data_IF_455918314520
#
_entry.id   IF_455918314520
#
_cell.length_a   1.000
_cell.length_b   1.000
_cell.length_c   1.000
_cell.angle_alpha   90.00
_cell.angle_beta   90.00
_cell.angle_gamma   90.00
#
_symmetry.space_group_name_H-M   'P 1'
#
loop_
_entity.id
_entity.type
_entity.pdbx_description
1 polymer ?
#
# COMPACT_ATOMS: atom_id res chain seq x y z
N UNK A 1 8.71 14.43 -36.90
CA UNK A 1 9.77 15.18 -36.28
C UNK A 1 10.42 16.13 -37.11
N UNK A 2 10.70 17.15 -36.44
CA UNK A 2 11.46 18.53 -37.02
C UNK A 2 13.16 18.39 -37.52
N UNK A 3 13.14 17.59 -38.24
CA UNK A 3 14.82 17.35 -38.15
C UNK A 3 15.09 17.90 -39.24
N UNK A 4 16.18 19.06 -39.06
CA UNK A 4 17.05 19.55 -40.19
C UNK A 4 16.50 21.24 -40.44
N UNK A 5 15.63 21.07 -39.33
CA UNK A 5 14.66 22.59 -39.21
C UNK A 5 15.11 22.96 -37.68
N UNK A 6 16.32 22.56 -37.21
CA UNK A 6 16.42 23.11 -35.71
C UNK A 6 17.11 24.54 -35.46
N UNK A 7 17.64 24.97 -36.70
CA UNK A 7 17.97 26.43 -36.43
C UNK A 7 17.20 27.39 -37.76
N UNK A 8 16.44 26.82 -38.35
CA UNK A 8 15.32 27.96 -39.38
C UNK A 8 14.00 28.36 -39.06
N UNK A 9 13.33 27.41 -38.21
CA UNK A 9 12.30 27.17 -37.64
C UNK A 9 11.86 28.34 -36.99
N UNK A 10 11.01 29.41 -37.49
CA UNK A 10 10.83 30.42 -36.44
C UNK A 10 9.47 30.41 -35.92
N UNK A 11 8.34 30.26 -36.47
CA UNK A 11 7.43 29.80 -36.59
C UNK A 11 6.69 28.63 -36.49
N UNK A 12 5.38 28.22 -35.90
CA UNK A 12 5.03 26.79 -36.07
C UNK A 12 3.27 27.13 -35.76
N UNK A 13 2.93 26.54 -36.90
CA UNK A 13 1.11 26.30 -36.56
C UNK A 13 0.77 25.23 -36.24
N UNK A 14 0.02 24.93 -35.17
CA UNK A 14 -0.80 23.42 -35.12
C UNK A 14 -1.73 24.11 -34.12
N UNK A 15 -2.52 24.86 -34.15
CA UNK A 15 -4.13 24.72 -34.27
C UNK A 15 -4.79 24.49 -35.13
N UNK A 16 -6.29 24.29 -34.60
CA UNK A 16 -7.41 23.39 -35.06
C UNK A 16 -6.83 21.78 -35.78
N UNK A 17 -6.12 21.56 -34.65
CA UNK A 17 -5.71 19.83 -34.34
C UNK A 17 -6.27 18.81 -34.09
N UNK A 18 -6.54 17.87 -33.45
CA UNK A 18 -6.68 17.21 -32.03
C UNK A 18 -5.37 16.59 -31.32
N UNK A 19 -4.44 17.60 -31.14
CA UNK A 19 -3.52 17.18 -30.20
C UNK A 19 -4.22 17.55 -28.23
N UNK A 20 -4.07 16.57 -27.65
CA UNK A 20 -4.06 16.38 -26.34
C UNK A 20 -2.91 16.94 -25.58
N UNK A 21 -2.06 16.06 -26.24
CA UNK A 21 -0.68 16.69 -25.09
C UNK A 21 0.38 16.64 -26.28
N UNK A 22 1.31 17.69 -26.31
CA UNK A 22 2.30 17.95 -27.25
C UNK A 22 3.50 17.60 -26.80
N UNK A 23 4.40 17.26 -26.57
CA UNK A 23 5.76 16.40 -25.45
C UNK A 23 6.96 17.78 -26.20
N UNK A 24 7.08 18.56 -25.14
CA UNK A 24 8.75 19.46 -25.29
C UNK A 24 9.99 18.56 -25.92
N UNK A 25 10.19 17.81 -25.91
CA UNK A 25 11.10 16.93 -26.53
C UNK A 25 11.10 17.16 -28.31
N UNK A 26 9.80 17.47 -28.48
CA UNK A 26 9.56 17.30 -30.22
C UNK A 26 10.21 19.05 -30.48
N UNK A 27 10.34 19.69 -29.68
CA UNK A 27 10.04 21.33 -29.98
C UNK A 27 11.63 22.02 -28.97
N UNK A 28 12.40 21.14 -28.42
CA UNK A 28 13.42 21.49 -27.88
C UNK A 28 14.15 21.68 -28.46
N UNK A 29 14.37 21.06 -29.31
CA UNK A 29 15.85 21.03 -30.36
C UNK A 29 15.59 22.26 -31.20
N UNK A 30 14.35 23.28 -31.23
CA UNK A 30 14.14 23.90 -32.38
C UNK A 30 14.78 25.36 -31.65
N UNK A 31 15.90 25.88 -31.91
CA UNK A 31 16.47 27.10 -31.66
C UNK A 31 16.21 28.39 -31.48
N UNK A 32 15.57 28.43 -32.90
CA UNK A 32 15.31 29.80 -33.61
C UNK A 32 13.68 29.88 -33.39
N UNK A 33 12.54 29.11 -32.80
CA UNK A 33 11.76 28.86 -32.47
C UNK A 33 11.22 30.50 -31.79
N UNK A 34 9.89 31.05 -32.44
CA UNK A 34 9.98 32.64 -32.00
C UNK A 34 8.25 32.46 -31.65
N UNK A 35 7.23 31.72 -32.21
CA UNK A 35 5.89 31.50 -32.13
C UNK A 35 5.42 30.28 -32.46
N UNK A 36 4.53 29.66 -31.81
CA UNK A 36 3.93 28.56 -31.58
C UNK A 36 2.57 29.26 -31.26
N UNK A 37 1.59 28.24 -32.29
CA UNK A 37 0.47 28.48 -32.35
C UNK A 37 -0.64 26.93 -32.09
N UNK A 38 -1.44 26.85 -31.16
CA UNK A 38 -1.80 26.13 -30.37
C UNK A 38 -3.21 25.91 -29.79
N UNK A 39 -4.01 26.65 -30.23
CA UNK A 39 -5.11 27.14 -30.12
C UNK A 39 -6.26 26.29 -30.70
N UNK A 40 -7.42 25.54 -30.30
CA UNK A 40 -8.25 25.34 -31.01
C UNK A 40 -7.72 23.83 -31.14
N UNK A 41 -7.54 22.94 -30.10
CA UNK A 41 -6.86 21.79 -29.82
C UNK A 41 -7.45 21.18 -28.84
N UNK A 42 -8.11 19.59 -28.45
CA UNK A 42 -8.47 19.61 -27.19
C UNK A 42 -7.64 19.29 -26.09
N UNK A 43 -7.02 20.10 -26.05
CA UNK A 43 -5.76 20.39 -24.76
C UNK A 43 -6.41 19.12 -23.08
N UNK A 44 -5.52 18.46 -22.77
CA UNK A 44 -5.21 17.85 -21.45
C UNK A 44 -4.41 18.04 -20.83
N UNK A 45 -4.74 19.46 -19.97
CA UNK A 45 -4.64 20.19 -18.95
C UNK A 45 -3.98 19.24 -17.89
N UNK A 46 -3.16 18.61 -17.83
CA UNK A 46 -2.49 17.57 -16.73
C UNK A 46 -0.89 18.10 -16.52
N UNK A 47 -0.54 16.92 -15.80
CA UNK A 47 0.75 17.18 -15.56
C UNK A 47 1.65 16.51 -16.75
N UNK A 48 1.08 16.03 -17.32
CA UNK A 48 1.51 15.70 -18.68
C UNK A 48 1.94 16.68 -19.75
N UNK A 49 1.38 17.66 -19.49
CA UNK A 49 1.16 18.95 -20.39
C UNK A 49 2.33 20.12 -19.84
N UNK A 50 2.16 19.45 -18.84
CA UNK A 50 2.99 20.84 -17.56
C UNK A 50 4.42 21.33 -18.38
N UNK A 51 5.02 20.11 -18.89
CA UNK A 51 6.15 20.79 -19.53
C UNK A 51 6.71 21.75 -21.11
N UNK A 52 5.67 21.38 -21.77
CA UNK A 52 5.32 22.42 -22.22
C UNK A 52 4.98 23.61 -22.20
N UNK A 53 4.05 24.03 -21.11
CA UNK A 53 3.77 24.89 -20.43
C UNK A 53 4.95 25.90 -19.62
N UNK A 54 5.57 25.11 -19.55
CA UNK A 54 6.59 25.69 -18.28
C UNK A 54 7.68 26.12 -19.31
N UNK A 55 7.96 25.04 -20.92
CA UNK A 55 8.91 25.62 -21.51
C UNK A 55 8.64 26.75 -22.83
N UNK A 56 7.22 26.69 -22.93
CA UNK A 56 6.76 27.89 -23.39
C UNK A 56 7.06 29.10 -22.49
N UNK A 57 7.08 29.19 -21.34
CA UNK A 57 6.84 30.56 -20.25
C UNK A 57 8.51 30.41 -20.20
N UNK A 58 9.22 29.52 -19.71
CA UNK A 58 11.02 29.99 -19.90
C UNK A 58 11.64 30.58 -20.86
N UNK A 59 10.94 30.03 -22.15
CA UNK A 59 11.34 30.37 -23.79
C UNK A 59 10.79 32.10 -23.96
N UNK A 60 9.98 32.37 -23.47
CA UNK A 60 8.87 33.27 -23.67
C UNK A 60 8.31 33.43 -25.26
N UNK A 61 8.14 32.39 -25.83
CA UNK A 61 7.14 31.66 -27.12
C UNK A 61 5.96 31.98 -26.72
N UNK A 62 5.55 33.25 -27.61
CA UNK A 62 4.03 32.78 -27.45
C UNK A 62 3.54 32.69 -28.08
N UNK A 63 1.79 32.19 -27.88
CA UNK A 63 1.06 32.16 -28.93
C UNK A 63 0.09 33.17 -29.04
N UNK A 64 -0.33 33.55 -30.14
CA UNK A 64 -1.29 34.44 -30.75
C UNK A 64 -2.55 34.36 -30.11
N UNK A 65 -3.27 33.27 -30.02
CA UNK A 65 -4.51 32.65 -29.50
C UNK A 65 -3.82 32.24 -28.36
N UNK A 66 -4.53 32.04 -26.94
CA UNK A 66 -4.15 31.81 -25.74
C UNK A 66 -4.51 30.23 -25.72
N UNK A 67 -4.46 28.99 -25.94
CA UNK A 67 -5.31 27.62 -25.88
C UNK A 67 -5.89 27.30 -24.48
N UNK A 68 -7.01 26.77 -24.16
CA UNK A 68 -7.94 26.48 -23.68
C UNK A 68 -8.19 24.85 -22.94
N UNK A 69 -7.82 24.70 -21.61
CA UNK A 69 -8.33 23.52 -21.66
C UNK A 69 -9.57 22.38 -22.25
N UNK A 70 -9.20 21.38 -22.52
CA UNK A 70 -10.29 20.41 -22.82
C UNK A 70 -10.87 19.47 -21.27
N UNK A 71 -9.94 19.01 -20.96
CA UNK A 71 -9.93 18.05 -20.04
C UNK A 71 -8.70 18.44 -18.96
N UNK A 72 -8.40 18.21 -17.56
CA UNK A 72 -9.78 17.24 -16.86
C UNK A 72 -10.74 18.78 -16.77
N UNK A 73 -12.18 17.57 -16.05
CA UNK A 73 -13.58 18.43 -16.01
C UNK A 73 -13.16 19.56 -15.19
N UNK A 74 -12.61 20.08 -14.19
CA UNK A 74 -11.94 20.55 -13.39
C UNK A 74 -11.46 22.00 -13.89
N UNK A 75 -10.58 21.42 -15.26
CA UNK A 75 -9.73 22.93 -15.77
C UNK A 75 -10.90 22.92 -17.09
N UNK A 76 -11.78 22.11 -17.58
CA UNK A 76 -12.80 22.64 -18.99
C UNK A 76 -13.18 23.86 -19.19
N UNK A 77 -12.46 24.50 -20.34
CA UNK A 77 -12.72 26.24 -20.38
C UNK A 77 -12.01 27.00 -20.03
N UNK A 78 -11.18 26.53 -19.57
CA UNK A 78 -10.12 27.14 -18.33
C UNK A 78 -9.22 27.42 -19.48
N UNK A 79 -8.85 29.04 -19.96
CA UNK A 79 -7.74 29.61 -20.33
C UNK A 79 -6.53 29.40 -19.77
N UNK A 80 -5.09 28.97 -20.47
CA UNK A 80 -3.88 28.97 -19.50
C UNK A 80 -3.31 29.73 -19.04
N UNK A 81 -3.61 31.34 -19.88
CA UNK A 81 -3.00 32.63 -18.78
C UNK A 81 -3.63 32.35 -17.78
N UNK A 82 -4.82 31.78 -17.15
CA UNK A 82 -5.82 31.60 -15.89
C UNK A 82 -5.49 31.02 -15.30
N UNK A 83 -4.42 29.98 -15.53
CA UNK A 83 -4.04 28.68 -15.17
C UNK A 83 -2.08 28.92 -14.26
N UNK A 84 -2.04 28.86 -13.32
CA UNK A 84 -0.56 28.49 -12.86
C UNK A 84 -0.30 27.39 -13.32
N UNK A 85 1.31 26.83 -13.11
CA UNK A 85 2.36 25.89 -13.84
C UNK A 85 1.99 24.91 -13.01
N UNK A 86 1.74 24.80 -11.78
CA UNK A 86 1.23 23.97 -10.70
C UNK A 86 0.02 23.68 -11.62
N UNK A 87 -0.98 24.04 -12.27
CA UNK A 87 -2.55 23.56 -12.18
C UNK A 87 -2.46 22.45 -13.01
N UNK A 88 -1.52 22.52 -13.95
CA UNK A 88 -1.17 21.31 -14.80
C UNK A 88 -0.53 20.01 -14.22
N UNK A 89 -1.64 19.99 -13.31
CA UNK A 89 -1.56 18.14 -12.48
C UNK A 89 -2.16 17.03 -12.45
N UNK A 90 -1.59 15.91 -12.42
CA UNK A 90 -2.13 14.55 -12.48
C UNK A 90 -2.97 13.92 -10.64
N UNK A 91 -4.30 13.85 -11.12
CA UNK A 91 -4.70 13.47 -9.74
C UNK A 91 -4.06 12.17 -8.95
N UNK A 92 -4.50 11.78 -8.22
CA UNK A 92 -3.63 10.93 -7.33
C UNK A 92 -4.03 9.31 -8.28
N UNK A 93 -3.20 8.21 -8.12
CA UNK A 93 -3.85 6.95 -8.28
C UNK A 93 -3.23 6.30 -6.68
N UNK A 94 -4.12 5.36 -6.08
CA UNK A 94 -3.75 4.75 -5.30
C UNK A 94 -3.85 3.47 -5.60
N UNK A 95 -3.16 2.48 -5.17
CA UNK A 95 -3.32 1.02 -5.36
C UNK A 95 -3.00 0.13 -4.21
N UNK A 96 -3.68 -0.77 -3.86
CA UNK A 96 -3.61 -1.28 -2.52
C UNK A 96 -2.34 -2.77 -3.00
N UNK A 97 -1.22 -2.81 -1.73
CA UNK A 97 -0.33 -4.27 -2.42
C UNK A 97 -1.18 -5.50 -2.78
N UNK A 98 -2.05 -5.74 -1.69
CA UNK A 98 -3.15 -6.80 -1.30
C UNK A 98 -4.49 -6.04 -1.23
N UNK A 99 -5.65 -6.72 -1.55
CA UNK A 99 -6.85 -6.25 -0.68
C UNK A 99 -7.33 -6.89 0.66
N UNK A 100 -6.65 -7.91 1.09
CA UNK A 100 -6.68 -8.55 2.26
C UNK A 100 -5.73 -9.31 2.70
N UNK A 101 -5.10 -9.06 3.85
CA UNK A 101 -4.20 -8.75 5.03
C UNK A 101 -4.92 -9.68 6.29
N UNK A 102 -3.82 -10.74 6.61
CA UNK A 102 -4.08 -11.62 7.62
C UNK A 102 -3.04 -11.51 8.37
N UNK A 103 -2.88 -11.86 9.82
CA UNK A 103 -2.26 -11.96 10.67
C UNK A 103 -2.99 -12.51 12.37
N UNK A 104 -1.99 -12.83 12.85
CA UNK A 104 -2.56 -13.71 14.50
C UNK A 104 -2.24 -12.68 15.64
N UNK A 105 -3.06 -12.44 16.81
CA UNK A 105 -2.88 -11.62 17.54
C UNK A 105 -1.44 -11.58 17.93
N UNK A 106 -0.69 -10.62 18.52
CA UNK A 106 0.17 -10.23 18.77
C UNK A 106 1.51 -10.43 17.42
N UNK A 107 1.28 -10.32 16.32
CA UNK A 107 1.79 -10.22 15.06
C UNK A 107 2.36 -8.71 15.10
N UNK A 108 3.13 -8.28 14.38
CA UNK A 108 3.02 -7.40 13.36
C UNK A 108 3.01 -7.40 12.08
N UNK A 109 2.28 -6.34 11.50
CA UNK A 109 0.80 -6.57 9.94
C UNK A 109 1.11 -5.05 9.69
N UNK A 110 1.71 -5.51 8.35
CA UNK A 110 1.97 -3.78 8.01
C UNK A 110 0.92 -3.98 6.36
N UNK A 111 0.11 -3.10 6.64
CA UNK A 111 -1.17 -2.63 5.52
C UNK A 111 -0.18 -2.24 4.34
N UNK A 112 -0.20 -1.85 3.01
CA UNK A 112 0.65 -1.25 2.10
C UNK A 112 -0.24 -0.52 0.44
N UNK A 113 0.20 0.55 0.66
CA UNK A 113 -0.53 1.20 -0.46
C UNK A 113 0.76 1.96 -1.58
N UNK A 114 0.75 1.79 -2.33
CA UNK A 114 0.96 2.28 -3.74
C UNK A 114 0.56 3.66 -4.12
N UNK A 115 1.39 4.71 -4.00
CA UNK A 115 0.55 5.79 -4.25
C UNK A 115 1.24 6.87 -5.15
N UNK A 116 0.54 7.01 -6.59
CA UNK A 116 1.51 7.96 -7.52
C UNK A 116 0.21 9.20 -7.62
N UNK A 117 0.71 10.03 -8.62
CA UNK A 117 0.54 11.71 -8.68
C UNK A 117 1.07 12.66 -8.49
N UNK A 118 0.91 13.81 -9.63
CA UNK A 118 1.83 14.94 -9.38
C UNK A 118 0.99 16.26 -9.46
N UNK A 119 1.16 17.11 -8.35
CA UNK A 119 2.09 16.94 -7.10
C UNK A 119 2.17 15.52 -6.27
N UNK A 120 2.98 15.11 -5.75
CA UNK A 120 3.00 13.79 -4.94
C UNK A 120 1.99 14.21 -4.07
N UNK A 121 0.62 13.41 -4.05
CA UNK A 121 -0.01 13.18 -3.05
C UNK A 121 0.25 13.25 -1.71
N UNK A 122 -0.84 14.01 -0.54
CA UNK A 122 -0.43 13.52 0.90
C UNK A 122 -1.83 12.32 1.02
N UNK A 123 -0.83 11.61 1.59
CA UNK A 123 -1.57 10.28 2.24
C UNK A 123 -2.32 9.88 3.77
N UNK A 124 -3.29 9.61 3.96
CA UNK A 124 -4.25 9.48 5.03
C UNK A 124 -4.68 7.88 5.18
N UNK A 125 -4.04 7.34 6.14
CA UNK A 125 -5.01 6.42 7.04
C UNK A 125 -5.88 6.51 7.86
N UNK A 126 -7.75 5.79 7.34
CA UNK A 126 -8.57 6.41 7.80
C UNK A 126 -9.07 4.58 8.46
N UNK A 127 -9.60 4.25 9.99
CA UNK A 127 -10.21 3.23 9.98
C UNK A 127 -11.69 3.76 11.09
N UNK A 128 -12.88 3.04 10.11
CA UNK A 128 -13.97 3.13 10.75
C UNK A 128 -14.62 5.03 10.91
N UNK A 129 -14.07 5.55 9.84
CA UNK A 129 -14.07 7.03 10.08
C UNK A 129 -13.10 8.36 10.42
N UNK A 130 -12.25 7.33 11.26
CA UNK A 130 -11.27 8.03 12.26
C UNK A 130 -10.01 8.15 11.46
N UNK A 131 -9.02 8.84 11.19
CA UNK A 131 -7.94 9.40 10.98
C UNK A 131 -6.87 8.65 11.97
N UNK A 132 -5.59 7.70 11.54
CA UNK A 132 -4.80 6.82 12.00
C UNK A 132 -3.70 7.96 12.10
N UNK A 133 -3.11 7.92 13.19
CA UNK A 133 -1.80 9.03 13.68
C UNK A 133 -1.13 8.36 14.37
N UNK A 134 0.28 7.89 14.12
CA UNK A 134 0.95 7.45 15.42
C UNK A 134 0.61 7.16 16.81
N UNK A 135 0.05 8.22 17.56
CA UNK A 135 -0.51 8.47 18.89
C UNK A 135 -1.91 7.84 18.73
N UNK A 136 -2.20 7.12 17.86
CA UNK A 136 -3.72 6.56 17.73
C UNK A 136 -3.76 5.00 18.78
N UNK A 137 -2.88 4.66 18.72
CA UNK A 137 -2.60 3.36 20.10
C UNK A 137 -2.37 4.02 21.40
N UNK A 138 -3.35 3.44 21.74
CA UNK A 138 -3.58 4.02 23.26
C UNK A 138 -2.67 2.97 24.36
N UNK A 139 -2.15 2.38 24.31
CA UNK A 139 -1.46 1.34 25.09
C UNK A 139 0.27 1.38 24.93
N UNK A 140 0.80 2.07 25.64
CA UNK A 140 2.46 2.19 25.60
C UNK A 140 2.80 0.55 26.45
N UNK A 141 1.96 0.53 27.36
CA UNK A 141 2.49 -0.92 28.15
C UNK A 141 2.47 -2.27 27.27
N UNK A 142 1.35 -2.31 26.57
CA UNK A 142 1.57 -3.33 26.07
C UNK A 142 2.59 -3.73 24.63
N UNK A 143 2.83 -2.69 24.21
CA UNK A 143 3.81 -2.91 23.07
C UNK A 143 3.02 -2.12 22.08
N UNK A 144 1.83 -2.13 21.95
CA UNK A 144 0.60 -1.72 21.04
C UNK A 144 1.01 -0.41 20.03
N UNK A 145 1.00 -0.26 18.83
CA UNK A 145 1.58 0.70 18.11
C UNK A 145 1.04 0.78 16.89
N UNK A 146 0.55 1.82 15.99
CA UNK A 146 0.24 1.93 14.63
C UNK A 146 1.33 2.81 14.24
N UNK A 147 2.23 2.77 13.49
CA UNK A 147 3.52 3.12 12.83
C UNK A 147 2.92 3.80 10.98
N UNK A 148 3.00 4.67 11.18
CA UNK A 148 3.11 5.29 9.51
C UNK A 148 4.41 5.65 9.02
N UNK A 149 4.77 5.15 8.12
CA UNK A 149 5.42 5.54 6.99
C UNK A 149 5.38 5.63 5.52
N UNK A 150 5.91 6.92 5.08
CA UNK A 150 5.80 6.81 3.77
C UNK A 150 7.19 6.95 3.04
N UNK A 151 7.15 5.94 2.34
CA UNK A 151 9.11 6.41 1.48
C UNK A 151 8.79 6.17 -0.13
N UNK A 152 8.91 7.27 -0.60
CA UNK A 152 8.50 7.49 -2.29
C UNK A 152 7.07 7.21 -2.46
N UNK A 153 6.54 6.38 -3.33
CA UNK A 153 5.29 6.14 -4.06
C UNK A 153 4.57 5.11 -2.91
N UNK A 154 5.46 4.46 -1.84
CA UNK A 154 4.92 3.76 -1.08
C UNK A 154 4.18 4.08 0.30
N UNK A 155 2.93 3.88 0.87
CA UNK A 155 2.69 4.47 2.22
C UNK A 155 2.24 3.50 2.94
N UNK A 156 2.87 3.10 4.07
CA UNK A 156 2.73 1.98 5.18
C UNK A 156 1.76 2.50 6.34
N UNK A 157 1.00 1.27 6.84
CA UNK A 157 0.56 1.13 7.92
C UNK A 157 0.88 -0.46 8.90
N UNK A 158 1.78 -0.09 9.83
CA UNK A 158 2.32 -0.70 10.34
C UNK A 158 1.55 -1.08 11.92
N UNK A 159 1.24 -1.84 12.59
CA UNK A 159 0.17 -2.57 13.58
C UNK A 159 1.21 -3.59 13.85
N UNK A 160 1.91 -2.51 15.22
CA UNK A 160 2.60 -3.62 16.41
C UNK A 160 1.68 -4.22 17.25
N UNK A 161 1.84 -5.71 17.84
CA UNK A 161 1.06 -6.42 18.63
C UNK A 161 -0.14 -6.19 18.39
N UNK A 162 -0.74 -7.10 17.28
CA UNK A 162 -1.94 -6.75 16.76
C UNK A 162 -2.90 -7.43 17.39
N UNK A 163 -4.32 -7.05 17.70
CA UNK A 163 -5.07 -7.15 18.60
C UNK A 163 -6.11 -7.72 17.53
N UNK A 164 -6.87 -8.67 17.99
CA UNK A 164 -8.14 -9.38 17.38
C UNK A 164 -9.54 -8.01 16.63
N UNK A 165 -9.50 -6.98 17.52
CA UNK A 165 -10.04 -5.58 17.81
C UNK A 165 -9.66 -4.75 16.47
N UNK A 166 -8.45 -4.82 15.62
CA UNK A 166 -7.88 -4.10 14.53
C UNK A 166 -8.17 -4.91 13.26
N UNK A 167 -9.44 -5.94 13.20
CA UNK A 167 -9.56 -6.19 12.33
C UNK A 167 -10.93 -5.67 11.77
N UNK A 168 -11.31 -5.63 9.88
CA UNK A 168 -11.49 -4.71 9.27
C UNK A 168 -11.37 -3.98 8.56
N UNK A 169 -11.96 -2.71 7.99
CA UNK A 169 -11.59 -2.19 7.06
C UNK A 169 -10.65 -0.60 6.90
N UNK A 170 -9.61 -1.01 6.01
CA UNK A 170 -8.83 -0.07 6.67
C UNK A 170 -8.93 1.17 5.21
N UNK A 171 -9.07 2.68 5.25
CA UNK A 171 -9.08 3.26 3.89
C UNK A 171 -7.77 3.98 3.45
N UNK A 172 -7.16 3.51 2.48
CA UNK A 172 -5.99 4.67 2.28
C UNK A 172 -6.31 5.59 1.61
N UNK A 173 -6.00 6.39 1.75
CA UNK A 173 -7.17 8.07 0.90
C UNK A 173 -5.21 8.74 0.52
N UNK A 174 -5.52 9.36 -0.76
CA UNK A 174 -4.00 9.83 -1.41
C UNK A 174 -5.02 11.43 -1.94
N UNK A 175 -4.62 12.56 -1.40
CA UNK A 175 -4.85 14.02 -2.08
C UNK A 175 -3.72 14.67 -2.71
N UNK A 176 -4.08 15.19 -3.89
CA UNK A 176 -3.12 16.90 -4.00
C UNK A 176 -4.50 17.45 -4.94
N UNK A 177 -3.86 18.89 -5.60
CA UNK A 177 -5.01 19.79 -6.19
C UNK A 177 -5.80 19.21 -7.20
N UNK A 178 -5.04 18.31 -8.02
CA UNK A 178 -6.12 17.69 -9.23
C UNK A 178 -7.03 17.05 -8.54
N UNK A 179 -6.79 16.19 -7.39
CA UNK A 179 -8.48 15.68 -6.98
C UNK A 179 -7.80 14.37 -5.67
N UNK A 180 -8.72 13.69 -5.57
CA UNK A 180 -8.61 12.28 -4.24
C UNK A 180 -9.06 11.12 -4.87
N UNK A 181 -7.86 10.28 -4.09
CA UNK A 181 -7.90 8.92 -4.77
C UNK A 181 -8.49 7.91 -3.80
N UNK A 182 -9.01 6.94 -3.26
CA UNK A 182 -8.73 5.80 -2.34
C UNK A 182 -8.92 4.38 -2.49
N UNK A 183 -8.24 3.65 -1.48
CA UNK A 183 -8.40 1.94 -1.72
C UNK A 183 -8.72 1.69 -0.51
N UNK A 184 -9.44 0.48 -0.12
CA UNK A 184 -10.15 -0.39 0.95
C UNK A 184 -9.05 -1.62 0.95
N UNK A 185 -8.30 -1.67 1.87
CA UNK A 185 -7.68 -2.67 2.47
C UNK A 185 -8.87 -3.62 3.80
N UNK A 186 -8.86 -4.89 3.68
CA UNK A 186 -9.13 -5.23 4.56
C UNK A 186 -8.13 -6.43 5.40
N UNK A 187 -8.53 -6.31 6.63
CA UNK A 187 -7.34 -6.71 8.04
C UNK A 187 -8.05 -7.70 8.34
N UNK A 188 -7.55 -9.05 8.85
CA UNK A 188 -8.18 -10.48 9.66
C UNK A 188 -7.02 -10.48 10.70
N UNK A 189 -7.19 -10.75 11.95
CA UNK A 189 -6.39 -11.04 12.95
C UNK A 189 -7.37 -12.12 13.44
N UNK A 190 -6.58 -13.33 13.87
CA UNK A 190 -7.11 -14.49 13.98
C UNK A 190 -6.15 -15.02 15.62
N UNK A 191 -6.92 -15.36 16.79
CA UNK A 191 -6.13 -15.87 17.31
C UNK A 191 -5.22 -17.02 17.26
N UNK A 192 -4.48 -16.68 18.13
CA UNK A 192 -3.54 -17.91 18.31
C UNK A 192 -3.86 -18.95 19.08
N UNK A 193 -4.05 -20.31 18.44
CA UNK A 193 -4.85 -21.37 19.20
C UNK A 193 -3.24 -22.00 19.96
N UNK A 194 -2.87 -22.17 21.03
CA UNK A 194 -2.23 -22.91 21.28
C UNK A 194 -2.47 -24.59 20.80
N UNK A 195 -1.64 -25.39 19.87
CA UNK A 195 -1.58 -26.50 20.12
C UNK A 195 -1.23 -26.67 21.82
N UNK A 196 -1.87 -27.40 22.15
CA UNK A 196 -1.54 -28.21 23.56
C UNK A 196 -0.79 -29.35 23.13
N UNK A 197 0.22 -29.11 22.85
CA UNK A 197 1.28 -30.69 23.09
C UNK A 197 0.69 -31.62 24.19
N UNK A 198 0.16 -32.49 23.51
CA UNK A 198 0.03 -33.36 24.62
C UNK A 198 1.38 -34.29 24.96
N UNK A 199 1.99 -33.27 25.59
CA UNK A 199 3.01 -34.34 25.80
C UNK A 199 3.34 -35.17 26.93
N UNK A 200 3.36 -36.59 26.46
CA UNK A 200 4.05 -37.78 27.26
C UNK A 200 3.55 -38.03 28.98
N UNK A 201 2.72 -37.03 29.46
CA UNK A 201 2.16 -37.52 31.19
C UNK A 201 1.49 -39.01 30.83
N UNK A 202 0.07 -39.16 30.27
CA UNK A 202 -0.59 -40.40 30.32
C UNK A 202 0.13 -41.77 30.10
N UNK A 203 0.81 -41.90 29.15
CA UNK A 203 1.93 -43.59 29.35
C UNK A 203 2.87 -43.58 30.34
N UNK A 204 3.11 -42.90 30.96
CA UNK A 204 4.02 -43.25 32.22
C UNK A 204 3.75 -43.94 33.38
N UNK A 205 2.33 -43.34 33.99
CA UNK A 205 1.19 -43.95 34.72
C UNK A 205 0.82 -45.28 34.37
N UNK A 206 0.44 -45.75 33.29
CA UNK A 206 0.56 -47.49 32.79
C UNK A 206 1.32 -48.34 33.02
N UNK A 207 2.00 -47.96 32.92
CA UNK A 207 3.56 -48.56 33.04
C UNK A 207 3.72 -49.25 34.40
N UNK A 208 4.14 -48.29 35.54
CA UNK A 208 4.08 -48.32 36.54
C UNK A 208 2.91 -49.51 37.62
N UNK A 209 1.60 -49.23 37.15
CA UNK A 209 1.01 -49.75 37.35
C UNK A 209 0.88 -51.33 37.27
N UNK A 210 1.02 -51.56 36.09
CA UNK A 210 1.64 -52.90 35.14
C UNK A 210 2.50 -53.55 36.11
N UNK A 211 3.62 -52.97 36.06
CA UNK A 211 4.80 -53.40 37.04
C UNK A 211 4.36 -53.94 38.64
N UNK A 212 3.56 -53.33 38.75
CA UNK A 212 3.41 -53.17 40.69
C UNK A 212 2.37 -54.44 40.41
N UNK A 213 1.33 -54.72 39.73
CA UNK A 213 0.24 -55.89 39.81
C UNK A 213 1.27 -57.27 39.07
N UNK A 214 2.57 -57.18 38.54
CA UNK A 214 3.31 -58.24 37.98
C UNK A 214 4.20 -58.79 39.52
N UNK A 215 4.54 -57.58 40.06
CA UNK A 215 5.73 -57.98 41.37
C UNK A 215 4.90 -58.54 42.30
N UNK A 216 3.45 -58.03 42.19
CA UNK A 216 2.81 -58.71 43.59
C UNK A 216 2.05 -60.22 43.29
N UNK A 217 1.88 -60.72 42.02
CA UNK A 217 1.80 -61.79 41.41
C UNK A 217 2.52 -62.24 41.67
N UNK A 218 4.00 -61.97 41.79
CA UNK A 218 5.29 -62.88 41.37
C UNK A 218 5.08 -63.44 43.38
N UNK A 219 5.40 -62.22 43.95
CA UNK A 219 5.64 -62.56 45.62
C UNK A 219 4.49 -63.58 45.85
N UNK A 220 3.32 -63.37 45.71
CA UNK A 220 2.08 -64.22 46.05
C UNK A 220 2.55 -65.62 45.19
N UNK A 221 3.37 -65.79 43.96
CA UNK A 221 3.36 -66.88 43.21
C UNK A 221 4.31 -67.44 44.36
N UNK A 222 5.51 -67.25 44.88
CA UNK A 222 6.50 -67.25 45.36
C UNK A 222 6.14 -67.95 46.77
N UNK A 223 5.49 -67.29 47.60
CA UNK A 223 4.88 -67.46 48.31
C UNK A 223 3.76 -69.07 48.60
N UNK A 224 3.29 -68.90 47.64
CA UNK A 224 2.72 -70.19 47.45
C UNK A 224 3.18 -71.63 47.33
N UNK A 225 3.93 -70.83 46.57
CA UNK A 225 5.36 -72.21 45.93
C UNK A 225 6.07 -72.48 47.28
N UNK A 226 6.45 -71.47 48.26
CA UNK A 226 7.14 -72.50 49.11
C UNK A 226 6.60 -72.97 50.48
N UNK A 227 5.27 -72.54 50.53
CA UNK A 227 3.90 -73.21 51.28
C UNK A 227 3.77 -74.56 50.73
N UNK A 228 3.39 -74.70 49.54
CA UNK A 228 3.15 -76.08 48.85
C UNK A 228 4.77 -77.33 49.19
N UNK A 229 6.10 -76.11 48.76
CA UNK A 229 7.38 -76.96 48.98
C UNK A 229 7.51 -77.35 50.25
N UNK A 230 7.10 -77.01 51.36
CA UNK A 230 7.39 -77.26 52.85
C UNK A 230 6.25 -77.93 53.35
N UNK A 231 4.78 -78.04 52.74
CA UNK A 231 3.98 -79.63 52.58
C UNK A 231 4.06 -80.33 52.22
N UNK A 232 5.49 -80.58 51.39
CA UNK A 232 6.03 -82.23 50.53
C UNK A 232 6.96 -82.27 51.67
N UNK A 233 7.96 -81.94 52.74
CA UNK A 233 8.65 -82.29 53.15
C UNK A 233 8.68 -82.46 54.58
N UNK A 234 7.31 -82.19 55.45
CA UNK A 234 6.86 -83.30 56.35
C UNK A 234 6.11 -84.34 55.95
#
# INVERSE_FOLDING_TARGET
GFSGLESSLEYLELSKNRLQVLHVAVLAPLRTLKGLELANNPWECTCALRPLRDWMIRKNVPATVVPDCALPPRLMTQSWDRLDLEDFACQPEVRAAASNFQGLEGDEVTLVCQVGGVPAPRVRWVRAGRLISNTSSTNVNSGRAFMLRSEGQTSNLTIKSADIQDSGSYTCNAENRAGKAEVILNLAIEKKTESKSFGGRALMAGMAVSAVIVLSSCLIGLCVYETRKKRQLD
#
